data_IF_252452037196
#
_entry.id   IF_252452037196
#
_cell.length_a   1.000
_cell.length_b   1.000
_cell.length_c   1.000
_cell.angle_alpha   90.00
_cell.angle_beta   90.00
_cell.angle_gamma   90.00
#
_symmetry.space_group_name_H-M   'P 1'
#
loop_
_entity.id
_entity.type
_entity.pdbx_description
1 polymer ?
#
# COMPACT_ATOMS: atom_id res chain seq x y z
N UNK A 1 -27.92 -21.46 13.08
CA UNK A 1 -27.64 -19.82 12.51
C UNK A 1 -27.34 -20.19 10.83
N UNK A 2 -28.78 -19.50 10.89
CA UNK A 2 -29.18 -19.82 8.79
C UNK A 2 -28.10 -18.41 8.29
N UNK A 3 -27.09 -19.21 7.24
CA UNK A 3 -26.39 -18.86 6.52
C UNK A 3 -27.24 -18.20 5.46
N UNK A 4 -27.80 -17.00 5.38
CA UNK A 4 -28.16 -15.72 4.85
C UNK A 4 -27.57 -15.67 3.41
N UNK A 5 -26.45 -16.77 3.28
CA UNK A 5 -25.71 -16.20 1.99
C UNK A 5 -25.19 -15.23 1.09
N UNK A 6 -25.04 -14.11 1.78
CA UNK A 6 -24.52 -12.52 1.98
C UNK A 6 -23.02 -13.08 1.46
N UNK A 7 -22.61 -13.05 0.21
CA UNK A 7 -20.53 -13.02 0.01
C UNK A 7 -20.51 -11.75 0.34
N UNK A 8 -20.09 -11.38 1.16
CA UNK A 8 -19.12 -10.63 1.17
C UNK A 8 -17.98 -10.55 0.07
N UNK A 9 -17.39 -9.41 -0.23
CA UNK A 9 -16.19 -9.70 -1.61
C UNK A 9 -15.04 -8.76 -1.66
N UNK A 10 -13.99 -8.94 -1.13
CA UNK A 10 -12.92 -8.05 -0.56
C UNK A 10 -12.72 -6.97 -2.52
N UNK A 11 -12.06 -5.89 -1.72
CA UNK A 11 -12.18 -4.89 -2.90
C UNK A 11 -11.23 -5.55 -3.98
N UNK A 12 -12.06 -5.10 -5.10
CA UNK A 12 -10.76 -5.22 -6.62
C UNK A 12 -10.17 -4.94 -6.45
N UNK A 13 -8.76 -4.98 -7.75
CA UNK A 13 -7.65 -4.02 -7.63
C UNK A 13 -8.38 -2.05 -8.25
N UNK A 14 -9.07 -2.45 -9.34
CA UNK A 14 -10.05 -1.31 -9.56
C UNK A 14 -10.58 -0.58 -8.76
N UNK A 15 -11.20 -1.24 -7.56
CA UNK A 15 -11.52 -0.13 -6.32
C UNK A 15 -10.47 0.04 -5.40
N UNK A 16 -9.52 -0.61 -5.70
CA UNK A 16 -7.78 0.13 -4.52
C UNK A 16 -7.43 1.15 -5.20
N UNK A 17 -7.21 1.53 -6.53
CA UNK A 17 -6.81 2.00 -7.66
C UNK A 17 -7.36 2.81 -7.77
N UNK A 18 -8.88 2.97 -7.88
CA UNK A 18 -9.61 4.10 -8.36
C UNK A 18 -9.82 5.10 -7.08
N UNK A 19 -10.15 4.54 -6.20
CA UNK A 19 -10.95 4.95 -4.79
C UNK A 19 -9.68 6.51 -4.07
N UNK A 20 -8.40 5.78 -4.42
CA UNK A 20 -7.48 6.97 -3.77
C UNK A 20 -6.98 8.06 -4.84
N UNK A 21 -6.75 7.01 -6.06
CA UNK A 21 -6.94 8.02 -6.92
C UNK A 21 -7.85 9.13 -7.61
N UNK A 22 -9.46 9.07 -6.71
CA UNK A 22 -10.25 9.91 -6.85
C UNK A 22 -9.86 10.78 -5.60
N UNK A 23 -9.72 10.18 -4.48
CA UNK A 23 -9.53 11.07 -3.12
C UNK A 23 -8.27 12.36 -3.52
N UNK A 24 -7.61 11.83 -3.35
CA UNK A 24 -6.02 12.13 -3.76
C UNK A 24 -5.61 13.08 -5.16
N UNK A 25 -6.26 12.48 -6.27
CA UNK A 25 -6.25 13.01 -7.30
C UNK A 25 -5.50 14.91 -7.47
N UNK A 26 -6.56 15.22 -6.71
CA UNK A 26 -6.15 16.94 -7.08
C UNK A 26 -5.15 17.76 -6.32
N UNK A 27 -4.35 16.41 -5.50
CA UNK A 27 -3.39 16.79 -4.75
C UNK A 27 -1.81 16.36 -5.24
N UNK A 28 -1.23 17.53 -5.56
CA UNK A 28 0.12 17.37 -5.99
C UNK A 28 1.25 16.76 -5.11
N UNK A 29 0.98 16.61 -3.84
CA UNK A 29 1.57 15.87 -3.09
C UNK A 29 1.17 14.52 -2.50
N UNK A 30 0.60 13.81 -3.09
CA UNK A 30 0.38 12.46 -3.03
C UNK A 30 0.74 11.96 -4.44
N UNK A 31 1.16 10.63 -4.14
CA UNK A 31 1.22 9.54 -5.68
C UNK A 31 0.49 8.54 -5.21
N UNK A 32 -0.24 8.02 -6.22
CA UNK A 32 -1.06 6.30 -5.88
C UNK A 32 -0.59 5.79 -7.10
N UNK A 33 0.26 4.56 -6.76
CA UNK A 33 0.62 3.52 -7.27
C UNK A 33 -0.31 2.71 -7.88
N UNK A 34 -0.36 2.49 -9.33
CA UNK A 34 -1.24 1.30 -10.18
C UNK A 34 -0.62 -0.43 -9.16
N UNK A 35 -1.64 -0.67 -8.68
CA UNK A 35 -1.49 -1.67 -8.00
C UNK A 35 -0.91 -2.99 -9.64
N UNK A 36 -1.20 -2.78 -10.64
CA UNK A 36 -1.40 -3.69 -11.80
C UNK A 36 0.29 -3.30 -12.66
N UNK A 37 0.93 -2.51 -12.12
CA UNK A 37 2.13 -1.79 -12.51
C UNK A 37 3.27 -2.89 -12.16
N UNK A 38 3.02 -2.97 -10.17
CA UNK A 38 3.78 -4.25 -9.66
C UNK A 38 3.05 -5.20 -9.43
N UNK A 39 2.25 -5.71 -9.71
CA UNK A 39 1.72 -7.09 -9.76
C UNK A 39 1.60 -7.66 -8.41
N UNK A 40 1.28 -8.94 -8.42
CA UNK A 40 1.36 -10.09 -6.85
C UNK A 40 2.09 -10.56 -6.36
N UNK A 41 2.11 -10.71 -5.03
CA UNK A 41 2.73 -11.54 -3.86
C UNK A 41 2.63 -12.59 -4.24
N UNK A 42 3.17 -13.70 -4.62
CA UNK A 42 2.22 -15.45 -4.21
C UNK A 42 3.06 -16.23 -3.32
N UNK A 43 2.39 -17.22 -2.93
CA UNK A 43 3.28 -17.97 -1.74
C UNK A 43 4.52 -18.68 -2.35
N UNK A 44 4.93 -18.94 -3.58
CA UNK A 44 6.12 -19.64 -4.26
C UNK A 44 7.09 -19.14 -5.22
N UNK A 45 6.48 -17.68 -5.36
CA UNK A 45 7.65 -16.72 -6.39
C UNK A 45 7.02 -15.43 -6.15
N UNK A 46 8.05 -14.60 -6.23
CA UNK A 46 7.16 -13.22 -6.34
C UNK A 46 7.11 -12.44 -7.75
N UNK A 47 5.17 -12.47 -8.03
CA UNK A 47 5.82 -11.60 -9.70
C UNK A 47 5.97 -10.02 -9.75
N UNK A 48 6.61 -9.81 -8.81
CA UNK A 48 6.68 -8.68 -8.65
C UNK A 48 7.57 -7.64 -9.70
N UNK A 49 7.08 -6.90 -10.72
CA UNK A 49 7.71 -6.12 -11.80
C UNK A 49 8.64 -4.84 -11.12
N UNK A 50 9.69 -4.96 -10.33
CA UNK A 50 10.39 -4.31 -9.27
C UNK A 50 11.14 -2.59 -10.82
N UNK A 51 11.34 -3.51 -11.65
CA UNK A 51 11.97 -2.32 -12.74
C UNK A 51 11.34 -0.76 -13.13
N UNK A 52 10.04 -1.10 -12.80
CA UNK A 52 9.15 -0.06 -13.01
C UNK A 52 9.10 1.20 -11.80
N UNK A 53 9.65 1.03 -10.75
CA UNK A 53 10.10 1.70 -9.88
C UNK A 53 10.88 2.99 -9.95
N UNK A 54 12.23 3.29 -10.67
CA UNK A 54 13.09 3.89 -10.95
C UNK A 54 12.59 5.06 -11.43
N UNK A 55 11.70 4.66 -12.96
CA UNK A 55 11.02 5.29 -13.39
C UNK A 55 10.02 6.30 -13.12
N UNK A 56 9.33 5.22 -12.76
CA UNK A 56 7.41 5.83 -11.48
C UNK A 56 8.37 6.59 -10.47
N UNK A 57 9.68 6.91 -10.02
CA UNK A 57 9.73 7.38 -9.07
C UNK A 57 10.61 9.19 -9.19
N UNK A 58 10.92 8.91 -10.77
CA UNK A 58 11.36 9.70 -11.21
C UNK A 58 10.96 11.32 -10.88
N UNK A 59 11.71 12.23 -10.43
CA UNK A 59 11.20 13.74 -10.12
C UNK A 59 10.38 13.70 -8.79
N UNK A 60 10.10 12.69 -8.09
CA UNK A 60 9.10 12.66 -6.45
C UNK A 60 10.71 13.60 -5.66
N UNK A 61 10.39 14.43 -4.93
CA UNK A 61 10.97 14.59 -3.75
C UNK A 61 10.34 14.96 -2.47
N UNK A 62 8.69 14.85 -2.29
CA UNK A 62 8.66 15.28 -0.83
C UNK A 62 7.46 14.72 -0.98
N UNK A 63 6.78 13.92 -2.05
CA UNK A 63 5.51 13.34 -2.34
C UNK A 63 4.88 12.28 -0.82
N UNK A 64 3.97 12.00 -0.66
CA UNK A 64 3.77 11.13 -0.02
C UNK A 64 3.53 9.53 -1.32
N UNK A 65 3.58 8.35 -1.29
CA UNK A 65 3.60 7.54 -2.45
C UNK A 65 2.41 6.31 -1.94
N UNK A 66 1.60 6.43 -2.26
CA UNK A 66 0.82 4.98 -1.51
C UNK A 66 0.93 3.80 -2.95
N UNK A 67 1.45 2.61 -2.09
CA UNK A 67 1.34 1.49 -2.99
C UNK A 67 0.68 0.35 -2.45
N UNK A 68 -0.72 -0.27 -2.78
CA UNK A 68 -1.41 -1.00 -3.04
C UNK A 68 -0.72 -2.25 -3.22
N UNK A 69 -0.37 -3.29 -2.38
CA UNK A 69 0.46 -4.98 -3.04
C UNK A 69 -1.00 -6.01 -2.45
N UNK A 70 -0.97 -6.59 -3.81
CA UNK A 70 -2.19 -7.65 -3.79
C UNK A 70 -1.35 -9.18 -3.25
N UNK A 71 -2.02 -9.71 -2.63
CA UNK A 71 -1.44 -10.80 -1.98
C UNK A 71 -2.27 -12.18 -2.19
N UNK A 72 -1.66 -13.27 -3.19
CA UNK A 72 -2.22 -14.19 -3.37
C UNK A 72 -3.62 -13.84 -3.86
N UNK A 73 -3.50 -12.79 -4.99
CA UNK A 73 -5.15 -12.52 -5.53
C UNK A 73 -5.65 -11.86 -4.74
N UNK A 74 -6.30 -11.97 -3.64
CA UNK A 74 -7.19 -12.06 -2.57
C UNK A 74 -7.28 -10.85 -1.54
N UNK A 75 -5.40 -10.90 -1.31
CA UNK A 75 -5.37 -9.82 0.19
C UNK A 75 -4.27 -8.62 -0.66
N UNK A 76 -5.19 -7.77 0.69
CA UNK A 76 -4.82 -6.42 0.43
C UNK A 76 -3.43 -6.02 1.38
N UNK A 77 -2.02 -5.45 1.29
CA UNK A 77 -1.38 -4.96 1.95
C UNK A 77 -1.32 -4.06 1.38
N UNK A 78 -0.37 -2.82 2.08
CA UNK A 78 -0.09 -1.72 1.65
C UNK A 78 1.43 -1.32 1.80
N UNK A 79 2.42 -0.04 1.23
CA UNK A 79 3.55 0.11 1.40
C UNK A 79 2.91 1.74 1.45
N UNK A 80 3.30 2.59 2.27
CA UNK A 80 3.26 3.54 2.39
C UNK A 80 4.38 4.42 2.33
N UNK A 81 4.72 5.59 1.87
CA UNK A 81 6.12 6.24 1.96
C UNK A 81 5.58 7.38 2.47
N UNK A 82 6.70 8.36 3.03
CA UNK A 82 6.98 9.56 2.99
C UNK A 82 8.33 10.14 2.95
N UNK A 83 8.34 10.69 1.46
CA UNK A 83 9.39 11.28 1.18
C UNK A 83 10.41 12.57 1.73
N UNK A 84 9.45 13.48 2.63
CA UNK A 84 9.70 14.30 3.26
C UNK A 84 10.01 13.95 4.56
N UNK A 85 9.49 12.85 5.30
CA UNK A 85 10.58 12.33 6.51
C UNK A 85 11.17 11.20 6.15
N UNK A 86 11.63 10.36 5.33
CA UNK A 86 12.02 9.78 4.65
C UNK A 86 11.65 8.19 5.30
N UNK A 87 10.39 8.41 5.92
CA UNK A 87 9.41 6.89 6.51
C UNK A 87 8.73 6.12 5.30
N UNK A 88 9.05 4.77 5.34
CA UNK A 88 7.99 3.63 4.78
C UNK A 88 7.45 3.11 6.01
N UNK A 89 6.51 3.21 5.53
CA UNK A 89 5.34 2.28 6.75
C UNK A 89 4.74 0.91 5.88
N UNK A 90 4.94 -0.08 6.44
CA UNK A 90 4.21 -1.06 6.00
C UNK A 90 2.99 -1.75 6.57
N UNK A 91 2.00 -2.15 5.56
CA UNK A 91 0.54 -2.22 6.74
C UNK A 91 0.06 -3.89 6.03
N UNK A 92 -0.31 -4.52 7.18
CA UNK A 92 -1.34 -5.95 7.04
C UNK A 92 -2.61 -5.38 7.93
N UNK A 93 -3.13 -5.65 7.28
CA UNK A 93 -4.51 -5.74 8.47
C UNK A 93 -4.74 -6.82 9.08
N UNK A 94 -4.72 -7.99 8.18
CA UNK A 94 -4.76 -9.20 8.97
C UNK A 94 -3.73 -10.14 9.88
N UNK A 95 -2.54 -9.54 9.80
CA UNK A 95 -1.58 -9.85 10.60
C UNK A 95 -1.03 -11.03 10.01
N UNK A 96 -0.95 -11.16 9.00
CA UNK A 96 -0.76 -12.17 7.90
C UNK A 96 1.40 -12.63 7.46
N UNK A 97 1.67 -13.56 7.68
CA UNK A 97 2.84 -13.47 7.05
C UNK A 97 3.09 -12.84 5.49
N UNK A 98 2.33 -12.45 4.96
CA UNK A 98 2.41 -11.52 3.98
C UNK A 98 3.04 -10.70 4.42
N UNK A 99 3.20 -9.87 5.12
CA UNK A 99 4.02 -8.92 5.52
C UNK A 99 5.43 -8.77 5.80
N UNK A 100 5.86 -10.25 6.01
CA UNK A 100 7.11 -10.22 5.87
C UNK A 100 7.96 -10.05 3.94
N UNK A 101 7.16 -10.96 3.32
CA UNK A 101 7.31 -10.36 1.95
C UNK A 101 7.32 -8.88 1.55
N UNK A 102 6.28 -7.96 1.72
CA UNK A 102 5.95 -6.79 2.21
C UNK A 102 6.94 -5.71 2.32
N UNK A 103 7.69 -6.24 3.86
CA UNK A 103 8.67 -5.90 4.19
C UNK A 103 9.82 -5.92 3.15
N UNK A 104 10.20 -6.92 2.19
CA UNK A 104 11.08 -7.03 1.35
C UNK A 104 11.35 -6.47 0.27
N UNK A 105 9.83 -5.93 0.09
CA UNK A 105 9.50 -5.39 -1.02
C UNK A 105 9.46 -3.93 -1.19
N UNK A 106 9.37 -3.15 0.09
CA UNK A 106 9.63 -2.35 0.54
C UNK A 106 11.14 -1.79 0.66
N UNK A 107 11.83 -2.87 1.17
CA UNK A 107 13.43 -2.66 1.48
C UNK A 107 13.77 -2.00 -0.42
N UNK A 108 13.45 -3.39 -1.39
CA UNK A 108 13.94 -3.43 -2.64
C UNK A 108 13.57 -1.50 -2.99
N UNK A 109 12.56 -1.58 -2.64
CA UNK A 109 11.28 -0.14 -3.11
C UNK A 109 12.75 1.00 -2.79
N UNK A 110 13.23 1.11 -1.96
CA UNK A 110 13.93 1.95 -0.94
C UNK A 110 15.17 2.40 -2.04
N UNK A 111 15.73 1.39 -2.26
CA UNK A 111 16.64 1.80 -2.91
C UNK A 111 16.86 1.94 -4.63
N UNK A 112 15.56 2.21 -4.91
CA UNK A 112 14.98 3.08 -6.09
C UNK A 112 14.18 4.19 -5.59
N UNK A 113 14.28 5.15 -4.81
CA UNK A 113 13.60 6.27 -4.81
C UNK A 113 14.50 7.34 -5.02
N UNK A 114 14.36 8.05 -4.99
CA UNK A 114 15.29 9.79 -5.21
C UNK A 114 16.11 10.11 -4.12
N UNK A 115 17.72 10.38 -3.67
CA UNK A 115 18.50 10.65 -3.06
C UNK A 115 18.40 9.53 -1.57
N UNK A 116 18.53 8.31 -2.40
CA UNK A 116 19.06 7.12 -1.34
C UNK A 116 20.17 6.99 -0.60
N UNK A 117 20.91 7.63 -0.97
CA UNK A 117 22.30 7.98 -0.98
C UNK A 117 22.45 9.73 -0.49
N UNK A 118 22.37 10.12 0.73
CA UNK A 118 22.67 9.74 1.54
C UNK A 118 21.64 9.20 2.93
N UNK A 119 19.93 9.45 2.07
CA UNK A 119 19.11 9.23 2.80
C UNK A 119 19.05 7.88 3.03
N UNK A 120 19.06 7.96 4.53
CA UNK A 120 18.41 6.44 5.16
C UNK A 120 16.60 5.91 5.60
N UNK A 121 16.34 5.74 4.26
CA UNK A 121 14.93 5.40 4.35
C UNK A 121 14.86 4.05 5.56
N UNK A 122 13.59 3.96 6.67
CA UNK A 122 13.40 2.89 7.53
C UNK A 122 11.96 2.06 6.90
N UNK A 123 11.90 1.05 6.79
CA UNK A 123 10.94 0.10 6.67
C UNK A 123 10.30 -0.14 8.02
N UNK A 124 9.56 0.67 8.40
CA UNK A 124 8.38 0.56 9.79
C UNK A 124 6.99 -0.44 9.62
N UNK A 125 6.20 -1.20 10.78
CA UNK A 125 5.11 -1.34 10.30
C UNK A 125 4.71 0.11 10.52
N UNK A 126 2.93 0.16 10.26
CA UNK A 126 2.50 0.84 10.34
C UNK A 126 1.56 1.12 11.68
N UNK A 127 1.61 1.82 12.51
CA UNK A 127 1.05 2.25 13.85
C UNK A 127 -0.55 2.92 13.19
N UNK A 128 -1.29 1.93 13.82
CA UNK A 128 -2.72 2.56 13.56
C UNK A 128 -3.45 2.36 14.32
N UNK A 129 -4.57 2.67 14.96
CA UNK A 129 -5.68 2.69 15.80
C UNK A 129 -6.95 1.48 15.22
N UNK A 130 -6.65 1.26 13.99
CA UNK A 130 -7.57 0.62 13.17
C UNK A 130 -7.31 -1.08 13.76
N UNK A 131 -6.52 -1.47 14.65
CA UNK A 131 -6.43 -2.99 15.42
C UNK A 131 -6.47 -3.88 13.87
N UNK A 132 -6.37 -4.99 14.02
CA UNK A 132 -6.35 -6.25 13.56
C UNK A 132 -7.68 -6.69 12.58
N UNK A 133 -7.54 -6.81 11.63
CA UNK A 133 -9.16 -7.39 10.66
C UNK A 133 -9.16 -8.47 11.57
N UNK A 134 -10.58 -8.90 11.64
CA UNK A 134 -11.24 -9.95 12.64
C UNK A 134 -11.57 -11.15 11.01
N UNK A 135 -12.50 -10.50 9.91
CA UNK A 135 -13.04 -11.26 8.89
C UNK A 135 -11.89 -10.85 7.96
N UNK A 136 -12.34 -12.00 7.08
CA UNK A 136 -12.26 -12.38 5.84
C UNK A 136 -11.99 -11.56 4.12
N UNK A 137 -12.79 -10.30 4.30
CA UNK A 137 -12.71 -9.88 3.07
C UNK A 137 -12.44 -8.16 3.28
N UNK A 138 -12.82 -7.36 4.33
CA UNK A 138 -12.69 -6.47 4.52
C UNK A 138 -10.82 -5.92 4.03
N UNK A 139 -10.01 -6.66 3.66
CA UNK A 139 -8.83 -5.96 3.76
C UNK A 139 -8.11 -5.04 2.99
N UNK A 140 -8.94 -4.92 1.57
CA UNK A 140 -8.84 -3.35 1.21
C UNK A 140 -9.73 -2.52 1.39
N UNK A 141 -10.56 -2.83 2.58
CA UNK A 141 -11.54 -1.35 2.69
C UNK A 141 -10.17 -0.82 3.98
N UNK A 142 -9.26 -2.00 4.80
CA UNK A 142 -8.27 -1.56 5.80
C UNK A 142 -7.34 -0.74 4.90
N UNK A 143 -6.72 -1.24 3.96
CA UNK A 143 -6.16 -0.63 3.39
C UNK A 143 -6.72 0.97 3.18
N UNK A 144 -7.59 1.41 2.05
CA UNK A 144 -8.21 2.46 1.76
C UNK A 144 -8.44 3.52 3.29
N UNK A 145 -8.78 2.77 4.10
CA UNK A 145 -8.77 4.08 5.22
C UNK A 145 -7.45 4.08 5.65
N UNK A 146 -6.20 3.32 6.03
CA UNK A 146 -4.77 3.89 6.29
C UNK A 146 -3.98 4.40 5.77
N UNK A 147 -4.40 4.55 4.29
CA UNK A 147 -4.10 5.99 3.17
C UNK A 147 -4.59 6.83 3.28
N UNK A 148 -6.19 7.15 3.63
CA UNK A 148 -6.63 8.43 4.20
C UNK A 148 -6.08 8.93 5.73
N UNK A 149 -5.58 7.90 6.74
CA UNK A 149 -5.27 8.32 7.95
C UNK A 149 -3.49 8.80 7.40
N UNK A 150 -2.62 8.08 6.88
CA UNK A 150 -1.62 8.41 6.01
C UNK A 150 -0.94 9.65 5.20
N UNK A 151 -2.07 9.71 4.00
CA UNK A 151 -2.03 10.65 3.41
C UNK A 151 -3.04 11.82 4.26
N UNK A 152 -2.96 12.30 5.43
CA UNK A 152 -3.64 13.34 6.09
C UNK A 152 -4.98 14.01 5.78
N UNK A 153 -6.02 13.05 5.14
CA UNK A 153 -6.97 13.40 5.04
C UNK A 153 -8.09 12.81 5.92
N UNK A 154 -7.78 13.06 6.97
CA UNK A 154 -8.73 12.45 7.81
C UNK A 154 -9.96 13.85 7.99
N UNK A 155 -10.79 14.11 7.41
CA UNK A 155 -11.31 15.63 7.32
C UNK A 155 -11.86 16.29 6.39
N UNK A 156 -11.23 15.76 5.32
CA UNK A 156 -11.85 16.49 3.65
C UNK A 156 -13.27 16.27 3.87
N UNK A 157 -13.99 17.18 2.79
CA UNK A 157 -15.05 17.40 3.27
C UNK A 157 -15.94 15.87 2.23
#
# INVERSE_FOLDING_TARGET
MVDYGFKFKTPTARTISSLPAKLFGPRSNVMIVDPGLIGSIENNDSLINTSVFPEGFAGATKEKILIPVCCSKKRWCCIMLDLETTDICIYDPMGSSYIIRVRALAEKLATCLPDYTPRKYRVQPYQSDLGVQVDSYNCGVYVLVAFELFAGAAGLP
#
